data_IF_318917319281
#
_entry.id   IF_318917319281
#
_cell.length_a   1.000
_cell.length_b   1.000
_cell.length_c   1.000
_cell.angle_alpha   90.00
_cell.angle_beta   90.00
_cell.angle_gamma   90.00
#
_symmetry.space_group_name_H-M   'P 1'
#
loop_
_entity.id
_entity.type
_entity.pdbx_description
1 polymer ?
#
# COMPACT_ATOMS: atom_id res chain seq x y z
N UNK A 1 -26.06 1.96 -7.42
CA UNK A 1 -24.80 2.27 -7.42
C UNK A 1 -24.47 2.35 -5.76
N UNK A 2 -25.62 2.43 -4.86
CA UNK A 2 -25.23 2.37 -3.43
C UNK A 2 -24.22 0.47 -3.44
N UNK A 3 -24.69 -0.49 -3.77
CA UNK A 3 -24.48 -1.90 -3.95
C UNK A 3 -23.42 -1.83 -4.44
N UNK A 4 -22.80 -1.50 -5.80
CA UNK A 4 -20.90 -1.72 -6.06
C UNK A 4 -20.75 -0.26 -5.14
N UNK A 5 -20.94 0.33 -4.50
CA UNK A 5 -19.76 0.81 -3.77
C UNK A 5 -19.52 0.18 -2.18
N UNK A 6 -20.42 -1.16 -2.25
CA UNK A 6 -20.30 -1.95 -0.59
C UNK A 6 -19.65 -3.09 -1.51
N UNK A 7 -19.36 -3.51 -2.39
CA UNK A 7 -18.89 -4.68 -3.32
C UNK A 7 -17.27 -4.40 -2.99
N UNK A 8 -17.28 -3.06 -3.54
CA UNK A 8 -15.97 -2.24 -3.83
C UNK A 8 -15.03 -1.91 -2.82
N UNK A 9 -15.82 -1.05 -1.54
CA UNK A 9 -15.08 -1.20 -0.51
C UNK A 9 -14.85 -2.49 0.18
N UNK A 10 -15.59 -4.03 0.59
CA UNK A 10 -15.30 -5.24 0.51
C UNK A 10 -14.29 -5.10 0.01
N UNK A 11 -14.12 -5.40 -1.44
CA UNK A 11 -12.56 -5.55 -2.21
C UNK A 11 -11.50 -5.22 -1.71
N UNK A 12 -11.77 -3.41 -1.52
CA UNK A 12 -10.57 -2.57 -1.58
C UNK A 12 -10.12 -3.22 0.02
N UNK A 13 -11.03 -3.07 1.19
CA UNK A 13 -10.62 -3.70 2.34
C UNK A 13 -9.54 -4.83 2.63
N UNK A 14 -10.12 -5.87 1.51
CA UNK A 14 -9.52 -6.87 1.69
C UNK A 14 -8.24 -7.16 0.77
N UNK A 15 -7.87 -6.17 0.54
CA UNK A 15 -6.47 -5.88 -0.36
C UNK A 15 -5.85 -4.93 0.08
N UNK A 16 -6.18 -4.30 1.21
CA UNK A 16 -5.49 -3.66 2.52
C UNK A 16 -4.83 -2.28 1.78
N UNK A 17 -6.09 -2.13 1.17
CA UNK A 17 -6.44 -0.19 0.17
C UNK A 17 -7.56 0.62 0.99
N UNK A 18 -6.59 1.74 1.67
CA UNK A 18 -7.23 3.28 2.31
C UNK A 18 -7.39 3.55 1.01
N UNK A 19 -8.47 4.52 1.99
CA UNK A 19 -9.37 5.41 1.36
C UNK A 19 -8.51 7.04 0.91
N UNK A 20 -7.20 7.12 1.28
CA UNK A 20 -6.41 7.87 0.64
C UNK A 20 -5.30 7.66 -0.57
N UNK A 21 -5.90 6.06 -0.79
CA UNK A 21 -5.25 5.86 -2.19
C UNK A 21 -6.40 5.70 -3.29
N UNK A 22 -7.37 5.76 -3.05
CA UNK A 22 -8.28 6.59 -3.95
C UNK A 22 -8.50 7.54 -4.80
N UNK A 23 -7.63 8.77 -4.41
CA UNK A 23 -7.26 9.76 -5.14
C UNK A 23 -6.03 9.12 -6.30
N UNK A 24 -5.77 8.72 -6.24
CA UNK A 24 -4.68 7.99 -7.37
C UNK A 24 -5.02 7.11 -8.96
N UNK A 25 -4.82 7.87 -9.53
CA UNK A 25 -4.91 7.66 -11.05
C UNK A 25 -6.24 6.67 -11.75
N UNK A 26 -6.99 7.26 -12.24
CA UNK A 26 -8.14 7.05 -12.93
C UNK A 26 -8.17 5.06 -13.77
N UNK A 27 -7.19 5.51 -14.24
CA UNK A 27 -6.52 3.63 -15.11
C UNK A 27 -6.77 2.55 -13.85
N UNK A 28 -5.90 2.57 -12.79
CA UNK A 28 -5.70 1.77 -11.90
C UNK A 28 -7.25 1.56 -10.80
N UNK A 29 -7.96 2.51 -10.87
CA UNK A 29 -9.45 2.64 -10.23
C UNK A 29 -10.35 1.84 -11.20
N UNK A 30 -10.01 2.24 -12.59
CA UNK A 30 -10.87 1.27 -13.56
C UNK A 30 -10.87 -0.27 -13.10
N UNK A 31 -9.54 -0.41 -13.11
CA UNK A 31 -9.46 -2.08 -13.25
C UNK A 31 -9.58 -2.59 -11.80
N UNK A 32 -9.31 -1.72 -10.82
CA UNK A 32 -10.31 -2.39 -8.95
C UNK A 32 -11.36 -2.81 -9.40
N UNK A 33 -12.31 -1.41 -10.15
CA UNK A 33 -13.59 -2.03 -9.99
C UNK A 33 -14.13 -3.40 -11.34
N UNK A 34 -13.17 -3.34 -12.28
CA UNK A 34 -13.49 -4.54 -12.98
C UNK A 34 -13.23 -5.62 -12.46
N UNK A 35 -12.32 -5.88 -11.85
CA UNK A 35 -12.35 -7.31 -10.74
C UNK A 35 -13.11 -7.28 -9.65
N UNK A 36 -13.52 -6.05 -8.58
CA UNK A 36 -14.26 -6.17 -7.66
C UNK A 36 -15.48 -6.34 -8.03
N UNK A 37 -16.42 -6.11 -9.53
CA UNK A 37 -17.47 -6.28 -9.91
C UNK A 37 -17.47 -7.36 -10.61
N UNK A 38 -16.16 -8.00 -11.43
CA UNK A 38 -16.89 -9.60 -11.86
C UNK A 38 -16.60 -8.84 -13.60
N UNK A 39 -17.01 -7.51 -13.76
CA UNK A 39 -17.27 -6.65 -15.01
C UNK A 39 -16.74 -5.64 -15.56
N UNK A 40 -16.27 -5.23 -16.81
CA UNK A 40 -16.24 -3.79 -16.82
C UNK A 40 -16.63 -2.68 -16.59
N UNK A 41 -16.10 -1.97 -15.72
CA UNK A 41 -16.61 -0.42 -15.47
C UNK A 41 -16.97 0.35 -16.35
N UNK A 42 -17.61 0.96 -16.25
CA UNK A 42 -18.27 1.83 -17.26
C UNK A 42 -17.38 3.20 -17.45
N UNK A 43 -16.80 3.52 -18.70
CA UNK A 43 -16.12 4.27 -19.28
C UNK A 43 -15.90 5.22 -18.30
N UNK A 44 -16.65 5.90 -18.01
CA UNK A 44 -16.60 7.07 -16.28
C UNK A 44 -16.50 6.31 -15.20
N UNK A 45 -16.21 6.41 -14.66
CA UNK A 45 -16.06 5.85 -13.17
C UNK A 45 -16.32 6.95 -12.73
N UNK A 46 -17.88 7.22 -11.95
CA UNK A 46 -18.74 8.04 -11.73
C UNK A 46 -17.47 8.20 -10.36
N UNK A 47 -17.49 9.85 -10.21
CA UNK A 47 -17.26 10.48 -8.79
C UNK A 47 -17.52 10.16 -7.83
N UNK A 48 -19.07 10.23 -7.71
CA UNK A 48 -19.59 9.57 -6.63
C UNK A 48 -20.03 8.36 -6.33
N UNK A 49 -19.18 7.08 -6.68
CA UNK A 49 -18.93 5.82 -6.52
C UNK A 49 -18.04 5.40 -5.60
N UNK A 50 -16.64 6.58 -6.66
CA UNK A 50 -15.25 6.48 -5.36
C UNK A 50 -15.57 7.14 -4.22
N UNK A 51 -16.28 8.29 -3.77
CA UNK A 51 -16.49 9.01 -2.68
C UNK A 51 -17.34 8.09 -1.70
N UNK A 52 -18.53 7.49 -2.04
CA UNK A 52 -19.14 6.48 -1.19
C UNK A 52 -18.13 4.97 -1.11
N UNK A 53 -17.17 4.89 -1.87
CA UNK A 53 -16.53 3.79 -1.64
C UNK A 53 -15.70 4.32 -0.51
N UNK A 54 -14.96 5.40 -0.16
CA UNK A 54 -13.95 5.98 0.48
C UNK A 54 -14.48 6.02 1.85
N UNK A 55 -15.77 6.80 1.67
CA UNK A 55 -16.52 6.86 2.91
C UNK A 55 -16.85 5.22 3.55
N UNK A 56 -17.02 3.96 2.94
CA UNK A 56 -17.10 3.10 3.38
C UNK A 56 -16.10 2.42 4.18
N UNK A 57 -14.84 2.64 3.15
CA UNK A 57 -13.19 2.66 4.29
C UNK A 57 -13.56 2.97 5.16
N UNK A 58 -13.65 4.29 5.39
CA UNK A 58 -13.33 5.44 7.01
C UNK A 58 -14.08 4.77 8.26
N UNK A 59 -15.52 4.19 7.59
CA UNK A 59 -16.56 3.76 8.30
C UNK A 59 -15.77 2.49 8.94
N UNK A 60 -15.46 1.85 8.26
CA UNK A 60 -14.93 0.30 8.30
C UNK A 60 -13.77 0.31 9.41
N UNK A 61 -12.52 1.38 9.12
CA UNK A 61 -11.56 1.67 9.99
C UNK A 61 -12.40 2.55 10.88
N UNK A 62 -12.91 3.21 11.14
CA UNK A 62 -13.49 3.88 12.47
C UNK A 62 -13.92 2.45 13.60
N UNK A 63 -14.77 1.81 12.93
CA UNK A 63 -15.45 0.33 13.41
C UNK A 63 -14.07 -0.23 13.48
N UNK A 64 -13.26 -0.94 12.75
CA UNK A 64 -11.71 -1.86 13.59
C UNK A 64 -11.41 -1.53 14.48
N UNK A 65 -11.19 0.14 14.56
CA UNK A 65 -10.43 0.74 15.72
C UNK A 65 -11.10 0.91 17.09
N UNK A 66 -12.75 1.06 16.93
CA UNK A 66 -13.42 0.26 18.02
C UNK A 66 -14.04 -0.89 18.39
N UNK A 67 -13.33 -1.51 17.62
CA UNK A 67 -13.67 -3.11 17.83
C UNK A 67 -11.93 -3.47 18.50
N UNK A 68 -11.00 -3.29 18.03
CA UNK A 68 -9.83 -3.42 18.35
C UNK A 68 -9.47 -4.27 17.72
N UNK A 69 -10.12 -4.26 15.97
CA UNK A 69 -9.83 -5.49 15.09
C UNK A 69 -8.35 -5.21 14.08
N UNK A 70 -7.64 -5.99 14.18
CA UNK A 70 -6.51 -5.72 13.13
C UNK A 70 -6.59 -5.36 11.88
N UNK A 71 -6.58 -4.33 10.88
CA UNK A 71 -6.91 -4.63 9.52
C UNK A 71 -6.51 -5.76 8.95
N UNK A 72 -6.57 -6.09 7.31
CA UNK A 72 -5.62 -6.54 6.16
C UNK A 72 -3.96 -6.21 6.44
N UNK A 73 -3.01 -6.68 6.24
CA UNK A 73 -1.80 -5.88 6.06
C UNK A 73 -2.50 -5.13 4.26
N UNK A 74 -1.69 -3.55 4.74
CA UNK A 74 -2.08 -2.65 3.73
C UNK A 74 -0.99 -2.93 2.12
N UNK A 75 -2.12 -2.93 1.17
CA UNK A 75 -0.79 -3.21 0.15
C UNK A 75 0.04 -2.22 0.05
N UNK A 76 1.40 -2.63 -0.75
CA UNK A 76 2.63 -1.62 -0.93
C UNK A 76 2.22 -0.24 -1.59
N UNK A 77 1.59 -0.82 -2.71
CA UNK A 77 0.79 0.42 -3.56
C UNK A 77 -0.50 0.06 -4.39
N UNK A 78 -1.13 0.99 -4.98
CA UNK A 78 -2.34 0.39 -5.73
C UNK A 78 -1.86 -0.62 -6.82
N UNK A 79 -1.07 -0.54 -7.67
CA UNK A 79 -0.48 -1.13 -8.43
C UNK A 79 -0.48 -2.68 -7.92
N UNK A 80 -0.07 -2.60 -6.13
CA UNK A 80 0.54 -4.34 -5.81
C UNK A 80 -1.30 -4.19 -5.58
N UNK A 81 -1.74 -3.78 -4.45
CA UNK A 81 -3.51 -4.42 -4.71
C UNK A 81 -4.33 -4.75 -6.23
N UNK A 82 -4.33 -4.30 -7.37
CA UNK A 82 -5.06 -4.93 -8.33
C UNK A 82 -4.11 -5.56 -8.87
N UNK A 83 -3.00 -5.81 -8.78
CA UNK A 83 -2.40 -6.88 -9.47
C UNK A 83 -2.81 -8.50 -9.37
N UNK A 84 -2.86 -8.92 -10.36
CA UNK A 84 -3.40 -10.35 -10.54
C UNK A 84 -2.51 -11.05 -10.19
N UNK A 85 -0.99 -11.14 -10.28
CA UNK A 85 0.47 -11.71 -10.60
C UNK A 85 1.07 -11.12 -10.00
N UNK A 86 1.84 -10.06 -10.72
CA UNK A 86 3.00 -8.74 -10.28
C UNK A 86 2.72 -7.72 -10.36
N UNK A 87 3.01 -6.71 -9.19
CA UNK A 87 2.60 -5.41 -9.29
C UNK A 87 4.02 -4.73 -10.70
N UNK A 88 3.85 -4.26 -11.12
CA UNK A 88 4.56 -3.58 -12.16
C UNK A 88 5.84 -2.76 -11.42
N UNK A 89 5.64 -2.15 -10.76
CA UNK A 89 6.12 -1.27 -9.62
C UNK A 89 7.28 -2.37 -9.15
N UNK A 90 6.58 -3.21 -8.59
CA UNK A 90 8.11 -4.02 -7.61
C UNK A 90 8.48 -5.10 -8.77
N UNK A 91 7.71 -5.72 -9.87
CA UNK A 91 8.19 -6.77 -10.70
C UNK A 91 9.54 -6.53 -10.99
N UNK A 92 10.45 -7.32 -10.66
CA UNK A 92 11.95 -7.69 -11.09
C UNK A 92 12.74 -6.99 -10.30
N UNK A 93 13.10 -6.38 -9.44
CA UNK A 93 13.19 -5.70 -8.36
C UNK A 93 13.85 -6.72 -7.16
N UNK A 94 14.89 -7.20 -7.27
CA UNK A 94 14.77 -8.06 -5.77
C UNK A 94 16.20 -7.89 -5.39
N UNK A 95 16.08 -7.96 -3.68
CA UNK A 95 17.14 -8.53 -2.96
C UNK A 95 18.20 -8.94 -3.45
N UNK A 96 19.73 -8.18 -3.26
CA UNK A 96 20.56 -9.12 -3.49
C UNK A 96 20.87 -10.35 -2.40
N UNK A 97 21.12 -10.21 -1.60
CA UNK A 97 21.02 -10.72 0.08
C UNK A 97 20.15 -11.91 0.17
N UNK A 98 19.21 -11.72 -0.10
CA UNK A 98 18.14 -12.65 0.27
C UNK A 98 16.95 -13.02 -0.49
N UNK A 99 16.69 -12.55 -2.27
CA UNK A 99 16.45 -12.82 -2.97
C UNK A 99 14.69 -12.35 -2.87
N UNK A 100 14.63 -11.40 -1.66
CA UNK A 100 13.21 -10.93 -1.45
C UNK A 100 12.96 -10.10 -2.67
N UNK A 101 11.35 -9.21 -2.23
CA UNK A 101 11.23 -8.08 -3.11
C UNK A 101 11.90 -7.03 -2.56
N UNK A 102 12.02 -6.01 -3.30
CA UNK A 102 12.15 -4.60 -2.50
C UNK A 102 11.50 -3.16 -2.85
N UNK A 103 11.58 -2.99 -1.83
CA UNK A 103 10.50 -1.86 -1.99
C UNK A 103 10.97 -0.67 -2.97
N UNK A 104 9.93 0.56 -3.43
CA UNK A 104 10.30 1.35 -4.43
C UNK A 104 11.30 2.40 -3.50
N UNK A 105 11.11 2.88 -2.60
CA UNK A 105 11.38 3.71 -1.92
C UNK A 105 13.45 3.11 -1.99
N UNK A 106 13.65 2.15 -1.60
CA UNK A 106 15.16 1.50 -1.51
C UNK A 106 15.55 1.44 -2.61
N UNK A 107 14.78 1.20 -3.40
CA UNK A 107 15.41 1.04 -5.34
C UNK A 107 15.38 2.32 -5.72
N UNK A 108 14.71 3.71 -4.96
CA UNK A 108 14.41 4.97 -5.63
C UNK A 108 15.56 5.78 -5.13
N UNK A 109 16.31 5.18 -4.27
CA UNK A 109 17.14 5.86 -3.45
C UNK A 109 18.88 4.79 -3.71
N UNK A 110 18.47 4.20 -4.89
CA UNK A 110 19.64 3.59 -5.23
C UNK A 110 20.08 2.05 -4.58
N UNK A 111 19.67 1.60 -3.30
CA UNK A 111 19.58 0.15 -2.83
C UNK A 111 19.21 -0.70 -3.58
N UNK A 112 20.12 -2.11 -3.59
CA UNK A 112 19.42 -3.35 -4.33
C UNK A 112 19.74 -4.44 -2.99
N UNK A 113 19.81 -3.60 -1.61
CA UNK A 113 19.31 -4.95 -0.78
C UNK A 113 18.48 -4.00 0.41
N UNK A 114 17.60 -4.83 0.75
CA UNK A 114 16.67 -4.59 2.40
C UNK A 114 17.88 -3.94 3.05
N UNK A 115 17.12 -2.97 4.03
CA UNK A 115 17.73 -2.59 5.20
C UNK A 115 18.17 -3.81 6.30
N UNK A 116 17.78 -4.59 6.25
CA UNK A 116 17.21 -5.66 7.21
C UNK A 116 18.75 -6.08 6.72
N UNK A 117 19.06 -6.81 5.69
CA UNK A 117 19.97 -7.35 5.07
C UNK A 117 21.23 -6.89 4.32
N UNK A 118 21.25 -5.89 4.97
CA UNK A 118 22.81 -5.28 5.00
C UNK A 118 23.30 -5.03 6.03
N UNK A 119 23.94 -6.12 6.51
CA UNK A 119 25.26 -6.46 7.32
C UNK A 119 26.39 -5.47 7.69
N UNK A 120 26.82 -5.06 8.79
CA UNK A 120 27.28 -4.45 8.94
C UNK A 120 28.59 -4.90 8.86
N UNK A 121 29.65 -5.40 7.89
CA UNK A 121 30.89 -5.83 7.11
C UNK A 121 31.19 -5.45 6.14
N UNK A 122 31.84 -4.72 6.49
CA UNK A 122 33.23 -3.78 5.39
C UNK A 122 32.40 -2.81 4.36
N UNK A 123 32.82 -1.72 4.77
CA UNK A 123 32.78 -0.30 4.35
C UNK A 123 31.16 0.57 4.57
N UNK A 124 30.27 0.06 5.23
CA UNK A 124 29.73 0.70 5.95
C UNK A 124 29.47 2.11 6.67
N UNK A 125 29.61 3.24 6.38
CA UNK A 125 29.82 4.50 7.45
C UNK A 125 28.80 4.53 8.23
N UNK A 126 29.90 4.62 9.82
CA UNK A 126 28.39 4.68 10.66
C UNK A 126 27.88 5.55 10.54
N UNK A 127 27.61 6.76 10.24
CA UNK A 127 26.95 7.93 10.02
C UNK A 127 25.28 7.50 9.35
N UNK A 128 25.24 6.48 8.41
CA UNK A 128 24.07 6.18 7.58
C UNK A 128 23.32 5.62 8.58
N UNK A 129 23.37 4.21 9.50
CA UNK A 129 23.39 4.07 10.41
C UNK A 129 22.70 4.48 11.52
N UNK A 130 23.71 5.56 11.95
CA UNK A 130 22.91 6.88 12.82
C UNK A 130 22.25 7.44 12.30
N UNK A 131 21.83 7.81 11.20
CA UNK A 131 20.95 8.76 10.68
C UNK A 131 19.90 7.86 10.50
N UNK A 132 19.70 6.58 10.08
CA UNK A 132 18.22 5.91 9.94
C UNK A 132 17.77 5.73 11.19
N UNK A 133 19.03 5.04 12.33
CA UNK A 133 18.68 5.27 13.55
C UNK A 133 17.96 6.43 14.35
N UNK A 134 18.42 7.44 13.93
CA UNK A 134 17.54 9.42 14.48
C UNK A 134 16.24 9.09 13.92
N UNK A 135 16.65 8.73 12.78
CA UNK A 135 14.69 9.06 11.83
C UNK A 135 13.36 7.80 12.21
N UNK A 136 14.29 6.54 12.76
CA UNK A 136 13.41 5.42 13.14
C UNK A 136 13.08 6.40 14.63
N UNK A 137 14.03 6.84 15.33
CA UNK A 137 14.16 7.02 17.04
C UNK A 137 12.81 8.24 16.51
N UNK A 138 12.88 9.29 16.05
CA UNK A 138 12.14 10.59 15.59
C UNK A 138 10.86 10.10 15.54
N UNK A 139 10.21 8.70 14.39
CA UNK A 139 9.00 8.53 14.12
C UNK A 139 8.56 7.62 15.34
N UNK A 140 9.48 6.91 16.27
CA UNK A 140 8.59 6.56 17.11
C UNK A 140 8.58 7.41 18.45
N UNK A 141 9.06 7.80 18.94
CA UNK A 141 8.71 9.22 19.77
C UNK A 141 7.83 10.71 19.29
N UNK A 142 7.39 10.61 18.42
CA UNK A 142 6.13 11.27 17.39
C UNK A 142 5.04 10.92 18.25
N UNK A 143 4.79 9.54 18.08
CA UNK A 143 3.83 8.44 18.62
C UNK A 143 3.21 8.95 19.53
N UNK A 144 1.92 9.38 20.09
CA UNK A 144 1.13 10.04 21.16
C UNK A 144 0.78 8.21 21.87
N UNK A 145 1.19 8.58 23.30
CA UNK A 145 1.19 7.23 24.25
C UNK A 145 -0.03 6.83 24.01
#
# INVERSE_FOLDING_TARGET
>A
MAANAKTLARWCYARGIDERILECGENLLRSAVDQALGRAAPLHLESLLWQHTAALLGQRRDWDRAHQVSPPTPAECLPCAVAVDQCPTHAGRRCRACGGQLHRIVVDEGFDTHPCCDRPGENGSLTVLEHAAQMLRATLLAQPA
#
